data_IF_893667314513
#
_entry.id   IF_893667314513
#
_cell.length_a   1.000
_cell.length_b   1.000
_cell.length_c   1.000
_cell.angle_alpha   90.00
_cell.angle_beta   90.00
_cell.angle_gamma   90.00
#
_symmetry.space_group_name_H-M   'P 1'
#
loop_
_entity.id
_entity.type
_entity.pdbx_description
1 polymer ?
#
# COMPACT_ATOMS: atom_id res chain seq x y z
N UNK A 1 -25.43 12.00 -9.84
CA UNK A 1 -25.13 12.37 -10.86
C UNK A 1 -23.67 12.06 -10.75
N UNK A 2 -22.94 11.95 -12.19
CA UNK A 2 -21.49 11.41 -12.50
C UNK A 2 -20.54 12.01 -11.53
N UNK A 3 -20.80 13.08 -11.70
CA UNK A 3 -19.50 13.92 -10.51
C UNK A 3 -20.15 13.47 -9.02
N UNK A 4 -20.90 13.05 -8.67
CA UNK A 4 -20.85 12.63 -7.24
C UNK A 4 -20.01 11.43 -7.45
N UNK A 5 -20.20 10.63 -8.76
CA UNK A 5 -19.73 9.07 -8.52
C UNK A 5 -17.57 9.23 -8.51
N UNK A 6 -17.80 10.31 -9.70
CA UNK A 6 -15.87 10.67 -10.09
C UNK A 6 -15.73 11.57 -8.51
N UNK A 7 -16.46 11.98 -7.80
CA UNK A 7 -16.10 12.42 -6.47
C UNK A 7 -15.28 10.73 -5.65
N UNK A 8 -16.29 10.30 -5.27
CA UNK A 8 -16.31 9.51 -4.79
C UNK A 8 -15.24 8.43 -4.70
N UNK A 9 -15.11 7.93 -6.30
CA UNK A 9 -14.40 7.16 -6.79
C UNK A 9 -13.18 7.95 -6.49
N UNK A 10 -12.58 9.03 -6.57
CA UNK A 10 -11.27 9.80 -6.72
C UNK A 10 -10.80 9.90 -4.79
N UNK A 11 -12.39 10.04 -3.99
CA UNK A 11 -11.57 10.08 -2.35
C UNK A 11 -11.42 8.18 -2.09
N UNK A 12 -11.96 7.42 -3.02
CA UNK A 12 -11.61 5.64 -2.60
C UNK A 12 -10.19 5.42 -3.33
N UNK A 13 -10.34 5.93 -4.29
CA UNK A 13 -8.69 5.78 -5.05
C UNK A 13 -7.61 6.23 -3.86
N UNK A 14 -7.66 7.96 -3.71
CA UNK A 14 -6.54 8.57 -2.29
C UNK A 14 -6.91 7.93 -1.30
N UNK A 15 -7.78 7.16 -1.21
CA UNK A 15 -8.16 6.24 0.86
C UNK A 15 -6.93 4.77 0.35
N UNK A 16 -6.87 4.65 -0.69
CA UNK A 16 -6.88 3.22 -1.18
C UNK A 16 -4.43 3.20 -0.85
N UNK A 17 -4.20 4.80 -1.85
CA UNK A 17 -3.05 5.30 -1.57
C UNK A 17 -2.41 5.41 -0.40
N UNK A 18 -3.61 6.28 0.50
CA UNK A 18 -3.21 6.73 1.90
C UNK A 18 -2.99 5.18 2.84
N UNK A 19 -3.42 4.28 3.07
CA UNK A 19 -3.28 3.15 3.44
C UNK A 19 -2.15 2.29 2.87
N UNK A 20 -1.32 2.50 1.35
CA UNK A 20 -0.51 2.15 0.92
C UNK A 20 0.74 2.91 1.70
N UNK A 21 0.42 3.73 2.17
CA UNK A 21 1.90 4.75 2.83
C UNK A 21 2.52 3.67 4.04
N UNK A 22 2.03 3.34 4.87
CA UNK A 22 2.49 2.50 5.83
C UNK A 22 3.54 1.14 5.23
N UNK A 23 3.13 0.54 4.18
CA UNK A 23 3.52 -0.61 3.38
C UNK A 23 4.98 -0.20 2.90
N UNK A 24 5.14 0.97 2.51
CA UNK A 24 6.14 1.54 1.80
C UNK A 24 7.35 2.72 2.69
N UNK A 25 6.76 2.50 3.99
CA UNK A 25 8.12 3.53 5.13
C UNK A 25 9.00 3.61 4.87
N UNK A 26 9.86 2.62 4.49
CA UNK A 26 10.84 2.06 4.13
C UNK A 26 11.54 2.82 3.01
N UNK A 27 10.85 2.93 2.07
CA UNK A 27 11.05 3.95 0.58
C UNK A 27 10.46 5.41 0.85
N UNK A 28 10.85 6.32 1.02
CA UNK A 28 11.03 7.42 1.55
C UNK A 28 9.85 8.44 0.37
N UNK A 29 10.60 8.10 -0.65
CA UNK A 29 10.47 8.48 -2.13
C UNK A 29 8.68 8.10 -2.37
N UNK A 30 8.72 6.91 -2.46
CA UNK A 30 7.46 5.76 -2.59
C UNK A 30 6.29 6.23 -1.43
N UNK A 31 6.57 6.52 -0.20
CA UNK A 31 5.41 7.13 0.38
C UNK A 31 5.37 8.60 0.47
N UNK A 32 6.34 9.43 0.06
CA UNK A 32 5.75 10.58 -0.10
C UNK A 32 4.79 10.50 -1.79
N UNK A 33 5.27 9.71 -2.61
CA UNK A 33 4.49 10.12 -3.71
C UNK A 33 3.15 9.27 -3.55
N UNK A 34 2.57 8.34 -2.56
CA UNK A 34 1.61 7.99 -2.01
C UNK A 34 0.79 8.74 -1.34
N UNK A 35 1.42 9.42 -0.70
CA UNK A 35 1.09 10.23 0.31
C UNK A 35 0.21 12.09 -0.77
N UNK A 36 0.88 12.14 -1.34
CA UNK A 36 0.72 13.71 -2.58
C UNK A 36 -0.48 13.20 -3.74
N UNK A 37 -0.30 11.66 -3.82
CA UNK A 37 -1.26 11.13 -4.83
C UNK A 37 -2.62 10.64 -4.02
N UNK A 38 -3.06 10.71 -2.94
CA UNK A 38 -3.98 10.37 -1.61
C UNK A 38 -4.02 12.20 -1.32
N UNK A 39 -3.62 12.82 -1.27
CA UNK A 39 -4.13 14.43 -0.86
C UNK A 39 -4.67 15.02 -2.07
N UNK A 40 -3.96 14.76 -3.13
CA UNK A 40 -4.84 15.39 -4.31
C UNK A 40 -6.00 15.07 -4.95
N UNK A 41 -5.98 13.28 -4.66
CA UNK A 41 -6.67 12.70 -4.91
C UNK A 41 -8.70 12.83 -3.84
N UNK A 42 -7.79 12.97 -2.64
CA UNK A 42 -9.41 13.11 -2.02
C UNK A 42 -9.87 14.67 -1.79
N UNK A 43 -8.58 15.67 -1.73
CA UNK A 43 -9.20 17.12 -2.31
C UNK A 43 -10.11 17.38 -3.54
N UNK A 44 -9.44 16.76 -4.29
CA UNK A 44 -10.27 16.78 -5.80
C UNK A 44 -11.73 15.89 -5.41
N UNK A 45 -11.81 15.14 -4.93
CA UNK A 45 -12.90 14.27 -5.09
C UNK A 45 -13.78 15.05 -4.07
N UNK A 46 -13.18 15.65 -2.85
CA UNK A 46 -14.43 16.21 -1.97
C UNK A 46 -14.74 17.72 -2.58
N UNK A 47 -13.98 18.44 -3.37
CA UNK A 47 -14.69 19.73 -4.23
C UNK A 47 -15.21 18.94 -5.21
N UNK A 48 -15.17 18.39 -5.67
CA UNK A 48 -15.89 17.37 -7.03
C UNK A 48 -17.63 17.64 -6.70
N UNK A 49 -17.58 16.82 -4.91
CA UNK A 49 -19.01 16.73 -4.75
C UNK A 49 -19.66 17.80 -4.36
N UNK A 50 -18.98 19.18 -4.42
CA UNK A 50 -20.07 20.53 -4.30
C UNK A 50 -19.73 21.16 -5.63
N UNK A 51 -18.68 21.19 -6.18
CA UNK A 51 -18.67 22.23 -7.49
C UNK A 51 -18.12 21.73 -8.54
N UNK A 52 -18.80 22.34 -9.41
CA UNK A 52 -18.75 21.51 -11.19
C UNK A 52 -18.36 23.03 -12.01
N UNK A 53 -17.13 22.54 -12.64
CA UNK A 53 -16.15 23.23 -13.62
C UNK A 53 -15.59 22.44 -14.70
N UNK A 54 -15.32 23.36 -15.73
CA UNK A 54 -14.60 22.55 -16.62
C UNK A 54 -13.12 22.36 -16.16
N UNK A 55 -12.41 23.33 -15.41
CA UNK A 55 -11.18 23.56 -14.76
C UNK A 55 -11.15 22.32 -13.69
N UNK A 56 -12.14 21.86 -12.55
CA UNK A 56 -11.85 20.98 -12.23
C UNK A 56 -12.11 19.91 -13.03
N UNK A 57 -12.66 19.51 -14.09
CA UNK A 57 -13.07 18.43 -15.12
C UNK A 57 -11.51 18.20 -15.59
N UNK A 58 -10.86 19.22 -15.88
CA UNK A 58 -9.42 18.96 -16.90
C UNK A 58 -8.61 18.35 -15.43
N UNK A 59 -8.56 19.23 -14.32
CA UNK A 59 -7.72 18.87 -13.46
C UNK A 59 -8.04 17.64 -12.48
N UNK A 60 -9.59 17.02 -12.63
CA UNK A 60 -9.88 15.45 -12.19
C UNK A 60 -9.25 14.46 -13.68
N UNK A 61 -9.26 14.62 -15.09
CA UNK A 61 -8.95 13.91 -16.03
C UNK A 61 -7.20 13.71 -16.01
N UNK A 62 -6.67 14.51 -15.97
CA UNK A 62 -4.98 14.79 -15.23
C UNK A 62 -4.43 13.96 -14.43
N UNK A 63 -5.27 14.27 -12.92
CA UNK A 63 -5.13 13.23 -11.96
C UNK A 63 -5.59 11.81 -12.39
N UNK A 64 -6.41 11.53 -12.58
CA UNK A 64 -6.98 10.32 -12.73
C UNK A 64 -6.09 9.72 -13.95
N UNK A 65 -5.48 10.55 -15.13
CA UNK A 65 -4.62 9.63 -16.08
C UNK A 65 -3.38 9.52 -15.94
N UNK A 66 -2.98 10.61 -14.97
CA UNK A 66 -1.62 10.29 -14.12
C UNK A 66 -1.73 9.53 -13.39
N UNK A 67 -2.67 8.69 -12.54
CA UNK A 67 -2.15 7.60 -11.51
C UNK A 67 -2.69 6.50 -12.01
N UNK A 68 -3.56 6.22 -13.40
CA UNK A 68 -3.68 5.47 -14.23
C UNK A 68 -2.35 5.24 -15.01
N UNK A 69 -1.53 5.87 -16.00
CA UNK A 69 -0.06 6.26 -16.25
C UNK A 69 0.82 5.31 -15.18
N UNK A 70 1.23 5.98 -13.93
CA UNK A 70 1.60 5.34 -13.23
C UNK A 70 1.68 4.02 -12.66
N UNK A 71 -0.21 3.72 -11.95
CA UNK A 71 0.14 2.34 -12.19
C UNK A 71 0.92 1.27 -13.30
N UNK A 72 0.76 2.02 -14.89
CA UNK A 72 0.95 0.88 -15.66
C UNK A 72 2.25 0.90 -15.70
N UNK A 73 3.45 1.86 -15.67
CA UNK A 73 4.44 2.23 -15.18
C UNK A 73 4.90 1.13 -14.52
N UNK A 74 4.63 1.45 -13.12
CA UNK A 74 5.29 0.52 -12.09
C UNK A 74 4.99 -0.84 -12.41
N UNK A 75 3.69 -1.58 -13.29
CA UNK A 75 3.24 -2.94 -13.61
C UNK A 75 4.33 -3.13 -14.44
N UNK A 76 4.90 -2.46 -15.65
CA UNK A 76 5.50 -2.75 -16.80
C UNK A 76 7.34 -2.43 -17.12
N UNK A 77 7.92 -1.69 -16.15
CA UNK A 77 9.16 -1.31 -16.07
C UNK A 77 9.91 -1.28 -15.18
N UNK A 78 8.94 -0.74 -13.49
CA UNK A 78 9.13 0.46 -12.40
C UNK A 78 9.21 1.55 -13.26
N UNK A 79 9.39 2.31 -12.11
CA UNK A 79 9.15 3.93 -11.93
C UNK A 79 11.15 4.30 -11.82
N UNK A 80 11.67 3.78 -12.30
CA UNK A 80 13.45 4.48 -11.91
C UNK A 80 14.05 5.10 -11.74
N UNK A 81 12.86 6.68 -11.29
CA UNK A 81 13.65 7.71 -10.65
C UNK A 81 13.02 7.88 -9.59
N UNK A 82 12.00 7.14 -8.61
CA UNK A 82 11.53 6.88 -7.27
C UNK A 82 12.08 5.69 -6.59
N UNK A 83 12.41 6.18 -5.54
CA UNK A 83 13.37 5.05 -4.49
C UNK A 83 11.67 3.79 -4.12
N UNK A 84 11.78 2.39 -4.14
CA UNK A 84 11.01 1.31 -3.82
C UNK A 84 10.10 0.94 -5.17
N UNK A 85 10.41 1.90 -6.14
CA UNK A 85 9.21 1.87 -7.29
C UNK A 85 10.16 1.70 -8.60
N UNK A 86 11.28 0.91 -8.69
CA UNK A 86 12.20 0.74 -9.49
C UNK A 86 11.93 -0.17 -10.50
N UNK A 87 11.51 -1.34 -9.94
CA UNK A 87 11.51 -2.49 -10.46
C UNK A 87 10.13 -2.93 -10.99
N UNK A 88 9.57 -3.39 -11.54
CA UNK A 88 8.26 -3.88 -12.25
C UNK A 88 7.60 -4.92 -11.04
N UNK A 89 6.48 -4.19 -10.73
CA UNK A 89 5.93 -5.09 -9.58
C UNK A 89 5.06 -5.55 -9.72
N UNK A 90 4.65 -7.46 -9.30
CA UNK A 90 2.81 -8.01 -9.55
C UNK A 90 2.08 -7.17 -9.06
N UNK A 91 0.98 -7.53 -10.17
CA UNK A 91 -0.64 -6.80 -10.05
C UNK A 91 -0.99 -7.52 -8.58
N UNK A 92 -1.31 -6.10 -7.63
CA UNK A 92 -1.86 -6.49 -6.43
C UNK A 92 -3.37 -5.92 -6.51
N UNK A 93 -4.19 -6.41 -5.79
CA UNK A 93 -5.54 -6.20 -5.89
C UNK A 93 -6.24 -4.96 -5.12
N UNK A 94 -5.09 -3.95 -4.44
CA UNK A 94 -5.01 -2.79 -3.79
C UNK A 94 -5.02 -1.93 -5.12
N UNK A 95 -3.81 -1.54 -5.51
CA UNK A 95 -3.23 -1.02 -6.99
C UNK A 95 -4.28 -1.36 -8.01
N UNK A 96 -5.04 -2.41 -8.38
CA UNK A 96 -5.84 -2.98 -9.37
C UNK A 96 -6.99 -1.71 -9.03
N UNK A 97 -7.87 -1.75 -7.73
CA UNK A 97 -8.50 -1.16 -7.16
C UNK A 97 -9.31 0.18 -7.66
N UNK A 98 -7.54 0.66 -6.96
CA UNK A 98 -6.95 2.09 -7.01
C UNK A 98 -6.75 2.51 -8.49
N UNK A 99 -6.42 1.68 -9.33
CA UNK A 99 -6.29 2.56 -10.75
C UNK A 99 -7.74 2.09 -11.28
N UNK A 100 -8.28 1.25 -11.20
CA UNK A 100 -9.73 1.08 -11.88
C UNK A 100 -10.70 2.19 -10.94
N UNK A 101 -10.51 2.90 -9.42
CA UNK A 101 -11.33 3.53 -9.57
C UNK A 101 -10.80 4.78 -10.25
N UNK A 102 -9.62 5.35 -10.41
CA UNK A 102 -8.85 6.11 -10.82
C UNK A 102 -9.34 6.44 -12.83
N UNK A 103 -9.82 5.46 -13.29
CA UNK A 103 -10.49 5.32 -14.87
C UNK A 103 -11.82 5.92 -14.56
N UNK A 104 -12.53 5.09 -13.43
CA UNK A 104 -13.97 5.12 -13.31
C UNK A 104 -14.01 7.16 -13.43
N UNK A 105 -13.28 8.05 -12.58
CA UNK A 105 -13.02 9.26 -12.61
C UNK A 105 -12.87 9.92 -14.15
N UNK A 106 -11.91 9.25 -15.05
CA UNK A 106 -11.53 9.78 -16.18
C UNK A 106 -12.73 9.69 -16.76
N UNK A 107 -13.46 8.71 -16.63
CA UNK A 107 -14.80 8.27 -17.56
C UNK A 107 -15.75 8.92 -17.05
N UNK A 108 -16.31 9.19 -16.29
CA UNK A 108 -17.04 10.47 -15.50
C UNK A 108 -16.72 12.00 -15.86
N UNK A 109 -16.02 11.64 -15.81
CA UNK A 109 -14.96 13.78 -16.02
C UNK A 109 -15.45 13.61 -17.42
N UNK A 110 -14.88 12.52 -18.63
CA UNK A 110 -14.72 12.73 -20.14
C UNK A 110 -16.07 13.20 -20.50
N UNK A 111 -17.09 12.18 -20.23
CA UNK A 111 -18.72 12.21 -20.12
C UNK A 111 -18.94 13.75 -19.80
N UNK A 112 -18.53 14.52 -19.02
CA UNK A 112 -19.07 15.48 -18.22
C UNK A 112 -18.46 17.15 -19.24
N UNK A 113 -17.51 16.77 -19.75
CA UNK A 113 -16.42 17.32 -20.55
C UNK A 113 -17.54 17.62 -22.07
N UNK A 114 -17.35 16.04 -22.87
CA UNK A 114 -17.89 15.69 -23.99
C UNK A 114 -19.43 16.83 -24.05
N UNK A 115 -19.70 16.31 -22.70
CA UNK A 115 -21.30 17.39 -23.02
C UNK A 115 -21.63 18.53 -23.14
N UNK A 116 -20.45 18.91 -22.24
CA UNK A 116 -20.14 20.73 -22.35
C UNK A 116 -19.77 21.25 -22.96
N UNK A 117 -19.00 20.37 -23.83
CA UNK A 117 -18.31 20.56 -25.80
C UNK A 117 -19.02 21.05 -26.35
N UNK A 118 -19.81 19.86 -26.86
CA UNK A 118 -20.57 19.46 -27.81
C UNK A 118 -22.06 20.03 -28.12
N UNK A 119 -22.00 20.43 -26.80
CA UNK A 119 -23.57 20.67 -27.02
C UNK A 119 -25.09 19.83 -26.90
N UNK A 120 -24.45 18.81 -26.76
CA UNK A 120 -25.36 17.25 -26.86
C UNK A 120 -25.55 16.93 -25.94
N UNK A 121 -27.06 17.09 -25.43
CA UNK A 121 -27.76 16.09 -24.33
C UNK A 121 -27.37 14.35 -24.52
N UNK A 122 -26.50 14.31 -23.71
CA UNK A 122 -26.72 12.91 -23.71
C UNK A 122 -27.30 12.49 -22.43
N UNK A 123 -28.34 11.30 -23.21
CA UNK A 123 -29.32 10.85 -22.18
C UNK A 123 -28.48 10.15 -20.56
N UNK A 124 -29.39 11.22 -19.57
CA UNK A 124 -28.42 10.76 -18.13
C UNK A 124 -28.85 9.52 -18.06
N UNK A 125 -27.79 8.62 -17.23
CA UNK A 125 -27.78 7.43 -16.64
C UNK A 125 -29.03 6.82 -16.10
N UNK A 126 -29.87 5.62 -16.01
CA UNK A 126 -30.65 5.25 -14.71
C UNK A 126 -30.44 5.53 -13.35
N UNK A 127 -31.23 6.07 -12.50
CA UNK A 127 -30.75 5.85 -11.03
C UNK A 127 -30.18 4.56 -10.99
N UNK A 128 -31.14 3.52 -11.06
CA UNK A 128 -30.25 2.35 -10.35
C UNK A 128 -28.60 2.03 -10.76
N UNK A 129 -28.49 2.36 -12.55
CA UNK A 129 -27.04 2.31 -12.76
C UNK A 129 -26.02 3.26 -11.61
N UNK A 130 -26.49 4.44 -11.48
CA UNK A 130 -25.85 5.61 -10.76
C UNK A 130 -25.29 4.71 -9.25
N UNK A 131 -26.64 4.53 -8.71
CA UNK A 131 -26.67 3.61 -7.56
C UNK A 131 -25.67 2.32 -7.24
N UNK A 132 -25.53 1.38 -8.51
CA UNK A 132 -25.01 0.18 -8.74
C UNK A 132 -23.62 0.52 -8.67
N UNK A 133 -23.11 1.71 -9.45
CA UNK A 133 -22.19 2.08 -9.85
C UNK A 133 -20.78 3.00 -8.03
N UNK A 134 -21.89 3.37 -7.60
CA UNK A 134 -22.12 3.89 -6.21
C UNK A 134 -21.42 2.69 -5.35
N UNK A 135 -22.39 1.67 -5.06
CA UNK A 135 -21.97 0.34 -4.38
C UNK A 135 -20.64 -0.11 -5.16
N UNK A 136 -20.24 -0.25 -6.11
CA UNK A 136 -19.17 -0.84 -6.52
C UNK A 136 -18.28 0.07 -5.98
N UNK A 137 -17.75 1.15 -6.11
CA UNK A 137 -17.40 2.44 -6.01
C UNK A 137 -16.96 2.32 -3.95
N UNK A 138 -17.98 2.10 -3.21
CA UNK A 138 -17.50 2.08 -1.81
C UNK A 138 -16.93 0.34 -1.62
N UNK A 139 -17.88 -0.44 -2.26
CA UNK A 139 -17.18 -2.07 -2.09
C UNK A 139 -15.89 -1.81 -2.20
N UNK A 140 -15.44 -1.43 -3.48
CA UNK A 140 -14.02 -1.38 -4.41
C UNK A 140 -12.63 -0.44 -3.32
N UNK A 141 -13.40 0.83 -2.46
CA UNK A 141 -12.67 1.60 -1.79
C UNK A 141 -12.46 0.84 -0.20
N UNK A 142 -13.46 0.44 -0.05
CA UNK A 142 -13.09 -0.73 1.43
C UNK A 142 -12.27 -1.42 1.39
N UNK A 143 -12.70 -2.59 0.41
CA UNK A 143 -11.33 -3.61 0.33
C UNK A 143 -10.51 -3.48 -0.15
N UNK A 144 -10.32 -2.36 -1.33
CA UNK A 144 -8.48 -1.92 -1.32
C UNK A 144 -7.88 -1.12 -0.47
N UNK A 145 -8.62 -0.34 0.55
CA UNK A 145 -7.62 0.42 1.68
C UNK A 145 -7.85 -1.07 2.81
N UNK A 146 -8.26 -2.14 3.28
CA UNK A 146 -8.54 -3.33 4.22
C UNK A 146 -6.70 -4.08 3.43
N UNK A 147 -7.30 -3.97 2.02
CA UNK A 147 -6.33 -5.25 1.82
C UNK A 147 -4.23 -4.20 1.58
N UNK A 148 -4.39 -2.97 1.15
CA UNK A 148 -3.56 -2.10 1.14
C UNK A 148 -2.93 -2.16 2.46
N UNK A 149 -3.76 -2.14 3.65
CA UNK A 149 -2.99 -2.05 5.62
C UNK A 149 -2.88 -3.24 5.58
N UNK A 150 -3.02 -4.58 4.90
CA UNK A 150 -2.39 -5.85 5.68
C UNK A 150 -1.08 -6.43 5.07
N UNK A 151 -1.00 -5.72 3.98
CA UNK A 151 0.19 -6.20 2.74
C UNK A 151 1.34 -6.24 3.73
N UNK A 152 2.04 -6.40 4.64
CA UNK A 152 3.04 -6.36 5.40
C UNK A 152 4.32 -7.16 4.27
N UNK A 153 5.06 -6.92 4.11
CA UNK A 153 5.97 -7.46 3.13
C UNK A 153 6.48 -9.08 3.70
N UNK A 154 5.81 -10.12 2.68
CA UNK A 154 6.45 -11.37 3.45
C UNK A 154 7.29 -11.64 2.69
N UNK A 155 8.31 -10.94 3.14
CA UNK A 155 9.95 -10.70 2.56
C UNK A 155 10.97 -10.87 3.81
N UNK A 156 11.15 -11.31 4.63
CA UNK A 156 12.25 -12.22 5.09
C UNK A 156 11.94 -11.18 6.60
N UNK A 157 11.18 -12.00 7.40
CA UNK A 157 11.73 -12.18 8.65
C UNK A 157 11.50 -13.49 9.28
N UNK A 158 11.87 -14.70 9.63
CA UNK A 158 11.65 -15.61 10.68
C UNK A 158 11.74 -15.03 11.99
N UNK A 159 11.36 -14.60 13.09
CA UNK A 159 11.38 -14.82 14.08
C UNK A 159 10.04 -13.92 14.75
N UNK A 160 9.73 -14.89 15.94
CA UNK A 160 8.85 -14.77 16.66
C UNK A 160 7.52 -14.81 16.84
N UNK A 161 7.03 -15.77 17.05
CA UNK A 161 6.21 -16.10 17.53
C UNK A 161 5.57 -15.33 19.33
N UNK A 162 5.51 -14.25 19.48
CA UNK A 162 5.20 -14.25 20.75
C UNK A 162 3.00 -13.96 20.52
N UNK A 163 2.72 -14.85 21.39
CA UNK A 163 1.45 -15.38 21.66
C UNK A 163 1.02 -14.60 21.85
N UNK A 164 0.07 -13.39 21.68
CA UNK A 164 -0.52 -12.26 22.76
C UNK A 164 -1.25 -13.12 23.66
N UNK A 165 -0.67 -12.36 24.82
CA UNK A 165 -1.07 -13.36 26.29
C UNK A 165 -2.14 -11.82 26.79
N UNK A 166 -3.69 -11.94 27.19
CA UNK A 166 -4.50 -11.47 27.58
C UNK A 166 -3.66 -11.06 28.99
N UNK A 167 -4.05 -10.28 29.32
CA UNK A 167 -3.89 -9.41 30.66
C UNK A 167 -5.00 -9.81 31.63
N UNK A 168 -4.95 -10.76 32.36
CA UNK A 168 -6.29 -10.79 33.16
C UNK A 168 -5.61 -10.82 34.81
N UNK A 169 -6.47 -9.52 35.42
CA UNK A 169 -6.15 -9.04 36.32
C UNK A 169 -7.09 -10.09 37.62
N UNK A 170 -6.63 -11.32 37.76
CA UNK A 170 -7.24 -12.18 39.11
C UNK A 170 -6.37 -12.60 40.26
N UNK A 171 -6.75 -11.64 41.68
CA UNK A 171 -6.68 -11.23 42.75
C UNK A 171 -6.73 -12.49 43.56
N UNK A 172 -5.57 -13.40 44.13
CA UNK A 172 -6.12 -14.04 45.68
C UNK A 172 -5.79 -15.50 45.26
N UNK A 173 -4.81 -15.35 46.73
CA UNK A 173 -4.67 -16.20 47.48
C UNK A 173 -3.40 -17.82 47.53
N UNK A 174 -3.01 -18.26 48.39
CA UNK A 174 -2.03 -19.19 48.47
C UNK A 174 -2.21 -20.54 48.70
N UNK A 175 -1.77 -21.74 48.27
CA UNK A 175 -1.49 -23.03 49.11
C UNK A 175 -0.81 -23.64 48.45
N UNK A 176 0.37 -24.19 48.78
CA UNK A 176 1.62 -25.75 49.15
C UNK A 176 1.28 -26.61 47.93
N UNK A 177 2.62 -27.07 47.63
CA UNK A 177 3.26 -28.00 47.46
C UNK A 177 2.24 -29.19 46.32
N UNK A 178 3.41 -29.20 45.10
CA UNK A 178 3.88 -31.13 45.72
C UNK A 178 4.76 -31.09 44.21
N UNK A 179 6.03 -31.85 44.21
CA UNK A 179 6.87 -32.15 43.32
C UNK A 179 6.69 -33.02 42.30
N UNK A 180 7.17 -32.26 41.28
CA UNK A 180 7.50 -33.40 39.86
C UNK A 180 8.49 -33.11 38.97
N UNK A 181 9.74 -33.68 39.29
CA UNK A 181 10.92 -33.60 38.07
C UNK A 181 10.43 -33.99 37.13
N UNK A 182 9.77 -32.97 35.98
CA UNK A 182 10.15 -32.98 34.79
C UNK A 182 11.63 -32.58 33.95
N UNK A 183 12.45 -33.08 33.55
CA UNK A 183 13.64 -32.68 32.66
C UNK A 183 13.38 -31.75 31.95
N UNK A 184 13.37 -30.23 32.04
CA UNK A 184 13.50 -29.61 31.23
C UNK A 184 15.21 -29.32 30.49
N UNK A 185 15.22 -30.09 28.91
CA UNK A 185 15.93 -29.42 28.45
C UNK A 185 16.28 -27.93 28.07
N UNK A 186 17.23 -27.65 28.58
CA UNK A 186 18.18 -26.24 28.14
C UNK A 186 18.77 -25.90 27.27
N UNK A 187 17.81 -25.11 26.79
CA UNK A 187 17.80 -24.10 25.53
C UNK A 187 19.17 -23.73 25.72
N UNK A 188 20.18 -24.03 24.78
CA UNK A 188 21.46 -23.29 24.47
C UNK A 188 21.28 -21.98 24.97
N UNK A 189 21.81 -21.27 25.48
CA UNK A 189 22.27 -19.96 25.53
C UNK A 189 22.22 -18.85 24.72
N UNK A 190 21.18 -18.16 24.24
CA UNK A 190 21.50 -17.22 23.25
C UNK A 190 22.52 -16.21 23.24
N UNK A 191 23.24 -16.25 21.84
CA UNK A 191 24.39 -15.37 21.70
C UNK A 191 24.34 -14.33 21.97
N UNK A 192 24.90 -13.39 22.54
CA UNK A 192 24.10 -11.83 22.61
C UNK A 192 24.76 -11.14 20.93
N UNK A 193 23.81 -10.12 20.39
CA UNK A 193 23.89 -9.80 19.40
C UNK A 193 25.34 -8.91 19.01
N UNK A 194 26.64 -9.23 18.42
CA UNK A 194 27.49 -9.02 18.05
C UNK A 194 27.49 -7.16 17.82
N UNK A 195 28.40 -7.11 18.74
CA UNK A 195 28.04 -5.32 18.12
C UNK A 195 28.75 -5.00 16.91
N UNK A 196 28.12 -4.35 16.05
CA UNK A 196 28.98 -4.37 14.42
C UNK A 196 30.01 -3.36 14.64
N UNK A 197 31.32 -3.99 14.39
CA UNK A 197 32.60 -3.28 14.17
C UNK A 197 32.48 -2.69 12.47
N UNK A 198 32.87 -1.44 12.47
CA UNK A 198 33.00 -1.80 11.05
C UNK A 198 34.40 -1.69 10.14
N UNK A 199 35.55 -1.89 11.15
CA UNK A 199 36.88 -2.59 10.89
C UNK A 199 36.92 -3.83 10.84
N UNK A 200 35.79 -4.70 11.25
CA UNK A 200 36.08 -5.69 11.47
C UNK A 200 34.94 -6.82 9.37
N UNK A 201 35.62 -7.40 8.63
CA UNK A 201 35.13 -7.93 7.62
C UNK A 201 34.29 -9.17 8.13
N UNK A 202 33.12 -9.02 7.32
CA UNK A 202 31.87 -9.64 7.80
C UNK A 202 31.95 -11.23 7.11
N UNK A 203 31.94 -11.99 8.20
CA UNK A 203 31.98 -13.24 7.79
C UNK A 203 30.42 -13.61 7.82
N UNK A 204 30.41 -14.22 6.55
CA UNK A 204 29.00 -14.95 6.00
C UNK A 204 28.98 -16.09 6.04
N UNK A 205 29.90 -16.86 6.50
CA UNK A 205 30.39 -18.63 6.22
C UNK A 205 29.40 -19.16 6.99
N UNK A 206 28.83 -18.95 7.69
CA UNK A 206 27.59 -19.84 8.63
C UNK A 206 26.16 -19.01 8.37
N UNK A 207 25.78 -18.44 7.26
CA UNK A 207 24.73 -17.55 6.74
C UNK A 207 24.13 -18.48 5.89
N UNK A 208 22.95 -19.63 6.65
CA UNK A 208 22.06 -20.36 5.19
C UNK A 208 21.74 -19.52 4.18
N UNK A 209 21.98 -20.08 2.92
CA UNK A 209 21.36 -19.56 2.00
C UNK A 209 22.27 -18.60 1.07
N UNK A 210 23.00 -18.12 1.50
CA UNK A 210 24.67 -17.02 0.70
C UNK A 210 25.65 -17.86 0.22
N UNK A 211 25.98 -17.51 -1.06
CA UNK A 211 26.45 -18.44 -1.97
C UNK A 211 27.78 -17.50 -1.71
N UNK A 212 28.81 -18.76 -2.28
CA UNK A 212 30.50 -18.43 -2.39
C UNK A 212 30.48 -16.74 -3.28
N UNK A 213 29.67 -16.84 -4.11
CA UNK A 213 29.62 -15.59 -5.10
C UNK A 213 29.15 -14.41 -4.68
N UNK A 214 28.40 -14.63 -3.41
CA UNK A 214 27.85 -12.74 -2.59
C UNK A 214 28.66 -12.73 -1.72
N UNK A 215 29.19 -13.50 -1.32
CA UNK A 215 30.12 -13.39 -0.16
C UNK A 215 31.67 -13.06 -0.41
N UNK A 216 32.09 -13.42 -1.80
CA UNK A 216 33.14 -12.48 -2.45
C UNK A 216 32.94 -11.68 -3.00
N UNK A 217 31.54 -11.03 -3.14
CA UNK A 217 30.94 -9.48 -3.20
C UNK A 217 30.58 -8.73 -2.14
N UNK A 218 30.65 -9.48 -1.14
CA UNK A 218 30.33 -8.58 -0.13
C UNK A 218 31.98 -7.78 0.54
N UNK A 219 32.92 -8.85 0.22
CA UNK A 219 34.25 -8.68 0.47
C UNK A 219 35.00 -7.59 0.18
N UNK A 220 34.56 -7.66 -1.72
CA UNK A 220 35.28 -6.66 -2.29
C UNK A 220 34.39 -5.13 -2.44
N UNK A 221 33.31 -5.02 -1.72
CA UNK A 221 32.76 -3.95 -1.65
C UNK A 221 32.98 -2.89 -0.38
N UNK A 222 33.74 -3.62 0.59
CA UNK A 222 34.74 -3.00 1.68
C UNK A 222 36.01 -2.61 1.95
N UNK A 223 36.53 -3.37 0.43
CA UNK A 223 37.76 -2.97 -0.13
C UNK A 223 37.90 -1.17 -1.07
N UNK A 224 37.25 -0.57 -0.72
CA UNK A 224 36.82 0.52 -1.68
C UNK A 224 36.73 1.66 -0.62
#
# INVERSE_FOLDING_TARGET
GPWVVAGAASIGAGAIHAAAIGVHAEHQQAARTFAVLALLQIAWGAVALVAKSRVLAVAGAALGVGAVGGWVLAKTGGIGFIDGLEASEEIQLPDALAAGLALVVVLAVARGLVVSLSGRTLASPPRAVLHGVGVVVLVASLVGMAEAGTHSHAGGHHGDDVAAGGHDHGDGTAAAADDDEGEHEHAAPAVPPKKYNPDEPIDLSGVPGVSLAQQARAENLIAI
#
